data_IF_212089058160
#
_entry.id   IF_212089058160
#
_cell.length_a   1.000
_cell.length_b   1.000
_cell.length_c   1.000
_cell.angle_alpha   90.00
_cell.angle_beta   90.00
_cell.angle_gamma   90.00
#
_symmetry.space_group_name_H-M   'P 1'
#
loop_
_entity.id
_entity.type
_entity.pdbx_description
1 polymer ?
#
# COMPACT_ATOMS: atom_id res chain seq x y z
N UNK A 1 20.59 -5.56 10.31
CA UNK A 1 20.85 -4.60 9.69
C UNK A 1 19.64 -4.33 8.60
N UNK A 2 18.68 -3.40 8.96
CA UNK A 2 17.63 -3.54 7.61
C UNK A 2 17.65 -2.21 6.94
N UNK A 3 17.48 -2.06 5.54
CA UNK A 3 17.12 -1.45 4.51
C UNK A 3 15.96 -0.65 4.41
N UNK A 4 15.58 -0.17 4.74
CA UNK A 4 13.67 0.82 4.56
C UNK A 4 14.28 1.87 3.46
N UNK A 5 13.00 2.51 2.95
CA UNK A 5 12.91 3.71 1.95
C UNK A 5 13.74 3.78 0.40
N UNK A 6 14.35 2.01 -0.17
CA UNK A 6 14.83 2.49 -0.93
C UNK A 6 13.94 2.31 -2.17
N UNK A 7 14.91 3.22 -2.83
CA UNK A 7 14.15 3.30 -4.11
C UNK A 7 14.82 2.60 -5.12
N UNK A 8 13.82 1.62 -5.46
CA UNK A 8 14.08 0.35 -6.26
C UNK A 8 13.03 0.96 -7.58
N UNK A 9 14.14 0.76 -8.97
CA UNK A 9 13.08 1.19 -10.25
C UNK A 9 14.07 1.23 -11.34
N UNK A 10 13.67 1.03 -12.50
CA UNK A 10 14.64 1.31 -13.86
C UNK A 10 14.94 0.10 -13.81
N UNK A 11 14.69 -1.14 -13.39
CA UNK A 11 15.23 -3.04 -13.58
C UNK A 11 14.19 -3.16 -14.88
N UNK A 12 15.56 -4.18 -15.88
CA UNK A 12 14.97 -4.95 -16.81
C UNK A 12 14.20 -6.12 -16.32
N UNK A 13 13.81 -6.14 -14.86
CA UNK A 13 13.06 -7.02 -14.43
C UNK A 13 11.89 -7.14 -13.19
N UNK A 14 11.75 -7.46 -12.27
CA UNK A 14 11.15 -7.29 -11.19
C UNK A 14 12.27 -6.95 -10.12
N UNK A 15 12.27 -5.94 -9.32
CA UNK A 15 13.34 -5.17 -8.15
C UNK A 15 13.62 -5.78 -7.07
N UNK A 16 12.29 -6.30 -6.46
CA UNK A 16 12.53 -7.61 -5.81
C UNK A 16 11.77 -9.18 -5.81
N UNK A 17 12.80 -9.59 -6.18
CA UNK A 17 11.78 -11.07 -6.46
C UNK A 17 12.34 -12.14 -4.94
N UNK A 18 11.15 -12.36 -4.39
CA UNK A 18 11.69 -13.49 -3.10
C UNK A 18 11.57 -15.28 -4.30
N UNK A 19 11.21 -15.42 -5.08
CA UNK A 19 11.73 -16.69 -5.60
C UNK A 19 10.79 -17.13 -6.10
N UNK A 20 9.67 -16.61 -6.42
CA UNK A 20 8.80 -17.55 -7.60
C UNK A 20 9.31 -17.78 -8.91
N UNK A 21 9.26 -18.84 -9.40
CA UNK A 21 9.35 -19.51 -10.59
C UNK A 21 8.49 -19.68 -11.44
N UNK A 22 6.52 -19.23 -11.59
CA UNK A 22 5.83 -19.74 -12.49
C UNK A 22 5.99 -19.14 -13.48
N UNK A 23 5.00 -18.87 -15.06
CA UNK A 23 4.58 -18.56 -16.24
C UNK A 23 4.44 -16.40 -15.99
N UNK A 24 4.07 -16.07 -14.59
CA UNK A 24 3.65 -15.07 -14.46
C UNK A 24 5.18 -13.96 -14.39
N UNK A 25 5.11 -13.05 -14.92
CA UNK A 25 5.77 -11.83 -14.51
C UNK A 25 5.51 -11.60 -13.85
N UNK A 26 5.94 -11.19 -12.53
CA UNK A 26 5.25 -10.46 -11.70
C UNK A 26 5.67 -10.69 -9.73
N UNK A 27 5.09 -10.26 -8.95
CA UNK A 27 5.63 -10.95 -7.38
C UNK A 27 4.55 -12.04 -7.37
N UNK A 28 5.37 -12.99 -6.29
CA UNK A 28 4.93 -13.44 -5.91
C UNK A 28 3.44 -13.44 -5.39
N UNK A 29 2.10 -14.35 -5.80
CA UNK A 29 0.94 -13.78 -5.00
C UNK A 29 0.85 -14.53 -3.51
N UNK A 30 0.00 -13.13 -3.00
CA UNK A 30 0.08 -13.47 -1.49
C UNK A 30 -1.41 -14.71 -1.47
N UNK A 31 -0.67 -15.57 -0.21
CA UNK A 31 -0.78 -16.74 0.58
C UNK A 31 -1.61 -16.68 1.46
N UNK A 32 -2.64 -17.43 2.00
CA UNK A 32 -3.58 -16.92 2.84
C UNK A 32 -2.87 -17.95 4.29
N UNK A 33 -1.92 -18.25 4.08
CA UNK A 33 -1.27 -19.31 5.48
C UNK A 33 -0.02 -18.38 5.85
N UNK A 34 0.53 -18.04 4.85
CA UNK A 34 1.99 -17.29 5.12
C UNK A 34 2.80 -18.22 5.91
N UNK A 35 2.70 -19.66 5.69
CA UNK A 35 3.46 -20.46 6.36
C UNK A 35 4.61 -20.76 4.94
N UNK A 36 5.34 -20.06 4.71
CA UNK A 36 6.46 -20.20 3.42
C UNK A 36 7.71 -20.49 3.98
N UNK A 37 8.49 -20.71 3.23
CA UNK A 37 10.14 -21.23 3.97
C UNK A 37 10.85 -20.30 2.47
N UNK A 38 11.43 -19.46 2.52
CA UNK A 38 12.36 -18.55 1.53
C UNK A 38 12.90 -17.80 2.14
N UNK A 39 13.66 -17.18 0.96
CA UNK A 39 13.88 -15.68 1.61
C UNK A 39 13.06 -14.79 2.21
N UNK A 40 13.08 -13.93 3.19
CA UNK A 40 12.17 -13.02 3.49
C UNK A 40 11.22 -14.06 4.42
N UNK A 41 10.62 -15.36 4.35
CA UNK A 41 10.38 -16.01 4.72
C UNK A 41 8.87 -16.15 3.77
N UNK A 42 9.10 -15.51 2.20
CA UNK A 42 8.31 -15.20 1.40
C UNK A 42 7.04 -14.14 1.79
N UNK A 43 7.24 -13.25 2.83
CA UNK A 43 6.41 -11.81 3.46
C UNK A 43 5.34 -11.83 2.62
N UNK A 44 3.93 -11.53 2.66
CA UNK A 44 2.98 -11.18 2.06
C UNK A 44 3.19 -9.57 1.85
N UNK A 45 2.69 -9.04 0.97
CA UNK A 45 2.73 -7.34 0.52
C UNK A 45 1.27 -6.48 1.42
N UNK A 46 0.91 -6.16 1.31
CA UNK A 46 -0.34 -5.41 1.10
C UNK A 46 -0.81 -5.36 0.34
N UNK A 47 -2.34 -5.54 0.50
CA UNK A 47 -3.35 -5.52 -0.51
C UNK A 47 -4.43 -4.61 -0.70
N UNK A 48 -3.58 -2.96 -1.36
CA UNK A 48 -4.41 -2.13 -1.05
C UNK A 48 -5.85 -1.93 -2.05
N UNK A 49 -6.70 -1.74 -1.16
CA UNK A 49 -8.09 -1.41 -2.02
C UNK A 49 -8.77 0.26 -2.11
N UNK A 50 -8.10 0.86 -3.86
CA UNK A 50 -8.91 1.99 -3.44
C UNK A 50 -8.19 3.31 -3.23
N UNK A 51 -6.88 3.66 -3.10
CA UNK A 51 -6.16 4.62 -2.83
C UNK A 51 -7.04 5.64 -3.44
N UNK A 52 -6.81 6.96 -2.60
CA UNK A 52 -7.68 7.92 -2.78
C UNK A 52 -6.67 9.44 -2.58
N UNK A 53 -6.15 10.32 -3.46
CA UNK A 53 -5.54 11.61 -2.95
C UNK A 53 -6.84 12.77 -3.21
N UNK A 54 -6.81 14.13 -2.37
CA UNK A 54 -7.29 15.07 -2.32
C UNK A 54 -6.14 15.91 -2.31
N UNK A 55 -5.77 17.04 -3.77
CA UNK A 55 -4.63 17.29 -4.08
C UNK A 55 -4.84 19.16 -3.52
N UNK A 56 -6.04 19.17 -3.12
CA UNK A 56 -6.18 20.24 -1.80
C UNK A 56 -5.88 20.47 -0.59
N UNK A 57 -6.25 19.48 -0.07
CA UNK A 57 -5.51 18.82 1.12
C UNK A 57 -4.52 18.56 1.44
N UNK A 58 -3.84 17.90 0.40
CA UNK A 58 -2.65 17.29 0.11
C UNK A 58 -2.48 16.14 1.00
N UNK A 59 -3.45 15.53 1.16
CA UNK A 59 -3.93 13.70 1.86
C UNK A 59 -4.03 12.59 0.79
N UNK A 60 -3.34 11.78 1.50
CA UNK A 60 -3.37 10.66 0.48
C UNK A 60 -4.04 9.33 1.30
N UNK A 61 -5.57 8.97 1.17
CA UNK A 61 -6.30 8.02 2.31
C UNK A 61 -5.87 6.30 1.69
N UNK A 62 -5.55 5.62 1.92
CA UNK A 62 -5.18 4.01 1.86
C UNK A 62 -6.05 3.78 2.52
N UNK A 63 -7.24 2.54 1.84
CA UNK A 63 -7.61 1.42 3.02
C UNK A 63 -6.76 0.19 2.38
N UNK A 64 -6.46 -0.55 2.76
CA UNK A 64 -5.43 -1.91 2.91
C UNK A 64 -5.61 -2.93 3.85
N UNK A 65 -5.64 -4.16 3.60
CA UNK A 65 -5.08 -5.35 4.41
C UNK A 65 -3.90 -5.87 4.26
N UNK A 66 -2.91 -6.70 5.44
CA UNK A 66 -2.19 -7.96 4.88
C UNK A 66 -2.50 -8.80 5.74
N UNK A 67 -2.57 -9.95 4.30
CA UNK A 67 -2.53 -11.18 4.75
C UNK A 67 -1.94 -11.76 5.58
N UNK A 68 -1.04 -11.40 6.12
CA UNK A 68 0.14 -12.34 7.00
C UNK A 68 -0.82 -13.11 8.44
N UNK A 69 -0.74 -14.10 8.33
CA UNK A 69 -1.34 -14.41 9.75
C UNK A 69 -0.37 -14.68 11.09
N UNK A 70 -0.84 -13.86 11.96
CA UNK A 70 0.03 -13.46 13.47
C UNK A 70 0.76 -15.19 13.89
N UNK A 71 0.45 -16.12 13.15
CA UNK A 71 0.85 -17.69 13.66
C UNK A 71 2.46 -17.61 12.78
N UNK A 72 2.42 -17.12 11.95
CA UNK A 72 3.68 -17.23 11.10
C UNK A 72 4.32 -16.22 11.19
N UNK A 73 3.84 -14.69 11.16
CA UNK A 73 4.37 -13.46 11.12
C UNK A 73 4.99 -13.06 11.91
N UNK A 74 6.10 -12.45 12.50
CA UNK A 74 5.99 -11.39 13.37
C UNK A 74 5.63 -10.22 13.50
N UNK A 75 4.41 -9.10 14.46
CA UNK A 75 3.88 -7.88 14.17
C UNK A 75 4.39 -7.44 15.58
N UNK A 76 4.93 -6.01 15.54
CA UNK A 76 4.20 -4.95 14.33
C UNK A 76 4.87 -4.82 13.22
N UNK A 77 3.71 -5.00 11.46
CA UNK A 77 4.18 -5.21 10.30
C UNK A 77 4.59 -2.99 9.79
N UNK A 78 6.09 -3.41 9.11
CA UNK A 78 5.70 -1.57 8.61
C UNK A 78 5.82 -1.96 7.63
N UNK A 79 4.76 -0.91 6.76
CA UNK A 79 4.12 -1.09 5.31
C UNK A 79 4.71 0.37 4.72
N UNK A 80 5.90 -0.01 3.87
CA UNK A 80 5.82 1.31 3.25
C UNK A 80 5.30 1.27 1.88
N UNK A 81 4.93 2.82 1.50
CA UNK A 81 4.25 3.33 0.47
C UNK A 81 5.07 4.10 -0.72
N UNK A 82 5.41 4.02 -1.55
CA UNK A 82 5.59 4.47 -2.86
C UNK A 82 5.32 5.20 -3.63
N UNK A 83 6.03 5.93 -4.42
CA UNK A 83 4.80 6.08 -6.34
C UNK A 83 5.51 5.22 -6.86
N UNK A 84 5.18 4.37 -8.12
CA UNK A 84 5.84 3.22 -8.28
C UNK A 84 6.66 3.55 -9.83
N UNK A 85 7.62 3.09 -10.81
CA UNK A 85 7.89 3.17 -12.03
C UNK A 85 6.94 2.54 -13.09
N UNK A 86 6.97 2.30 -14.49
CA UNK A 86 6.31 1.71 -15.41
C UNK A 86 6.26 -0.10 -15.38
N UNK A 87 7.34 -0.12 -14.12
CA UNK A 87 7.55 -1.90 -14.11
C UNK A 87 6.96 -2.23 -13.08
N UNK A 88 6.20 -1.22 -11.90
CA UNK A 88 5.18 -1.31 -10.40
C UNK A 88 6.40 -1.54 -9.32
N UNK A 89 7.60 -0.81 -9.69
CA UNK A 89 8.68 -0.81 -8.51
C UNK A 89 8.88 0.44 -7.96
N UNK A 90 9.21 0.37 -6.53
CA UNK A 90 9.02 1.41 -5.61
C UNK A 90 9.92 2.39 -6.26
N UNK A 91 9.58 3.60 -6.97
CA UNK A 91 10.58 4.52 -7.26
C UNK A 91 10.75 5.55 -6.06
N UNK A 92 9.30 6.55 -5.77
CA UNK A 92 9.59 7.22 -4.82
C UNK A 92 8.60 7.17 -3.47
N UNK A 93 9.61 7.48 -2.57
CA UNK A 93 8.87 6.99 -1.51
C UNK A 93 7.79 8.09 -0.87
N UNK A 94 6.88 7.92 -0.22
CA UNK A 94 5.97 8.81 -0.10
C UNK A 94 5.46 8.38 1.57
N UNK A 95 5.47 7.33 2.12
CA UNK A 95 5.22 7.52 3.25
C UNK A 95 5.35 6.28 3.94
N UNK A 96 4.95 5.81 5.43
CA UNK A 96 4.90 4.37 6.13
C UNK A 96 3.79 4.38 6.72
N UNK A 97 3.13 3.23 7.29
CA UNK A 97 2.56 3.13 8.82
C UNK A 97 2.70 1.67 9.16
N UNK A 98 2.24 1.57 9.92
CA UNK A 98 2.56 -0.24 11.16
C UNK A 98 1.02 -0.43 11.34
N UNK A 99 1.35 -1.44 10.88
CA UNK A 99 0.49 -2.08 10.55
C UNK A 99 0.08 -3.73 11.99
N UNK A 100 -1.00 -3.15 12.62
CA UNK A 100 -0.73 -4.05 14.12
C UNK A 100 -1.68 -5.18 14.48
N UNK A 101 -1.25 -6.09 15.09
CA UNK A 101 -2.66 -6.99 15.34
C UNK A 101 -4.13 -6.73 15.77
N UNK A 102 -4.05 -5.74 16.10
CA UNK A 102 -5.23 -4.92 16.25
C UNK A 102 -6.11 -4.76 14.76
N UNK A 103 -5.33 -4.44 13.90
CA UNK A 103 -5.56 -4.05 12.65
C UNK A 103 -6.09 -5.20 11.81
N UNK A 104 -4.92 -6.44 12.18
CA UNK A 104 -5.05 -7.53 11.37
C UNK A 104 -6.60 -8.50 11.75
N UNK A 105 -7.15 -7.82 12.84
CA UNK A 105 -8.18 -8.20 13.72
C UNK A 105 -10.01 -7.48 13.69
N UNK A 106 -9.30 -6.76 12.63
CA UNK A 106 -10.73 -5.82 12.22
C UNK A 106 -11.87 -6.69 11.08
N UNK A 107 -12.84 -6.26 10.93
CA UNK A 107 -13.11 -6.69 9.92
C UNK A 107 -12.85 -7.07 8.31
N UNK A 108 -12.95 -8.06 8.04
CA UNK A 108 -11.89 -7.86 6.42
C UNK A 108 -10.19 -7.84 6.84
N UNK A 109 -9.79 -7.34 8.01
CA UNK A 109 -8.53 -6.81 8.41
C UNK A 109 -8.13 -5.71 7.33
N UNK A 110 -9.20 -4.54 7.49
CA UNK A 110 -9.07 -3.70 6.83
C UNK A 110 -8.81 -2.87 7.53
N UNK A 111 -7.62 -1.78 7.10
CA UNK A 111 -7.12 -0.36 8.03
C UNK A 111 -7.42 0.86 6.90
N UNK A 112 -7.77 1.77 7.41
CA UNK A 112 -7.69 2.76 6.74
C UNK A 112 -6.77 3.90 7.38
N UNK A 113 -5.93 4.47 6.51
CA UNK A 113 -4.57 5.32 7.03
C UNK A 113 -4.59 6.75 6.02
N UNK A 114 -4.79 7.40 6.62
CA UNK A 114 -4.65 8.65 6.04
C UNK A 114 -3.20 9.80 6.20
N UNK A 115 -2.70 10.61 5.98
CA UNK A 115 -1.28 10.63 5.46
C UNK A 115 -1.25 12.41 4.89
N UNK A 116 -0.15 12.92 4.77
CA UNK A 116 0.38 13.93 3.77
C UNK A 116 1.35 13.37 3.11
N UNK A 117 1.80 12.75 2.43
CA UNK A 117 2.50 12.09 1.58
C UNK A 117 3.93 13.01 1.47
N UNK A 118 5.21 12.28 2.07
CA UNK A 118 6.34 13.09 1.66
C UNK A 118 7.16 13.35 0.98
N UNK A 119 6.84 13.04 -0.39
CA UNK A 119 6.98 13.84 -2.28
C UNK A 119 5.47 14.32 -2.69
N UNK A 120 5.37 15.14 -3.90
CA UNK A 120 4.50 15.51 -4.59
C UNK A 120 4.00 14.30 -5.12
N UNK A 121 2.63 14.07 -5.79
CA UNK A 121 2.01 13.35 -6.23
C UNK A 121 1.02 13.54 -6.75
N UNK A 122 0.49 12.74 -7.69
CA UNK A 122 -0.62 13.46 -9.06
C UNK A 122 -1.82 12.27 -9.00
N UNK A 123 -2.49 12.91 -9.14
CA UNK A 123 -3.93 11.59 -9.83
C UNK A 123 -3.66 11.07 -11.17
N UNK A 124 -3.63 9.54 -10.74
CA UNK A 124 -3.20 8.79 -11.90
C UNK A 124 -1.77 8.37 -12.03
N UNK A 125 -0.84 8.74 -10.47
CA UNK A 125 0.25 8.12 -10.47
C UNK A 125 0.04 6.36 -9.57
N UNK A 126 1.20 5.82 -9.94
CA UNK A 126 0.86 4.46 -9.54
C UNK A 126 1.31 3.95 -8.15
N UNK A 127 0.45 3.29 -7.25
CA UNK A 127 1.01 3.10 -5.24
C UNK A 127 1.82 1.79 -5.97
N UNK A 128 2.89 1.87 -5.06
CA UNK A 128 3.67 0.35 -4.69
C UNK A 128 3.90 0.56 -3.19
N UNK A 129 3.72 -0.74 -2.61
CA UNK A 129 4.08 -1.47 -0.93
C UNK A 129 5.06 -2.08 -0.82
N UNK A 130 5.61 -2.29 0.10
CA UNK A 130 6.21 -3.36 0.42
C UNK A 130 6.04 -3.28 2.42
N UNK A 131 5.75 -4.54 2.63
CA UNK A 131 5.69 -4.85 4.43
C UNK A 131 6.63 -5.73 5.07
N UNK A 132 7.18 -5.24 5.93
CA UNK A 132 8.15 -5.85 6.52
C UNK A 132 7.87 -6.48 8.30
N UNK A 133 8.16 -7.65 8.32
CA UNK A 133 7.81 -8.07 9.52
C UNK A 133 8.82 -7.04 10.64
N UNK A 134 8.31 -7.81 11.87
CA UNK A 134 9.25 -7.54 12.77
C UNK A 134 10.74 -8.02 13.35
N UNK A 135 10.89 -9.01 12.50
CA UNK A 135 11.81 -9.79 12.58
C UNK A 135 13.12 -9.51 11.43
N UNK A 136 12.21 -8.33 10.33
CA UNK A 136 13.24 -7.69 9.07
C UNK A 136 12.87 -8.62 7.84
N UNK A 137 11.69 -9.32 7.80
CA UNK A 137 11.48 -9.98 6.68
C UNK A 137 10.94 -9.47 6.29
N UNK A 138 11.22 -8.98 4.40
CA UNK A 138 10.53 -7.96 3.86
C UNK A 138 9.54 -8.11 2.15
N UNK A 139 8.80 -8.23 2.28
CA UNK A 139 8.02 -8.31 0.84
C UNK A 139 9.14 -7.69 -0.43
N UNK A 140 8.19 -8.65 -1.67
CA UNK A 140 8.29 -7.67 -2.75
C UNK A 140 7.11 -6.66 -2.93
N UNK A 141 7.40 -6.03 -3.97
CA UNK A 141 6.25 -4.70 -4.25
C UNK A 141 5.38 -5.86 -5.01
N UNK A 142 3.91 -4.65 -4.23
CA UNK A 142 2.68 -5.49 -4.93
C UNK A 142 2.07 -5.21 -6.15
N UNK A 143 1.27 -6.19 -6.55
CA UNK A 143 1.08 -5.53 -8.07
C UNK A 143 0.12 -4.13 -7.50
N UNK A 144 0.54 -3.47 -9.04
CA UNK A 144 0.26 -2.14 -9.29
C UNK A 144 -1.41 -1.53 -9.02
N UNK A 145 -1.57 -0.58 -8.17
CA UNK A 145 -2.48 0.17 -7.65
C UNK A 145 -2.71 1.79 -7.94
N UNK A 146 -3.55 1.85 -9.15
CA UNK A 146 -4.06 3.20 -9.57
C UNK A 146 -4.35 4.03 -8.84
N UNK A 147 -3.92 5.53 -8.56
CA UNK A 147 -4.67 6.73 -7.75
C UNK A 147 -5.36 7.36 -8.08
N UNK A 148 -6.49 6.89 -7.37
CA UNK A 148 -7.94 7.65 -7.91
C UNK A 148 -7.98 9.39 -7.31
N UNK A 149 -8.38 10.24 -8.05
CA UNK A 149 -9.00 11.71 -6.90
C UNK A 149 -10.06 11.17 -5.83
N UNK A 150 -9.99 12.18 -4.74
CA UNK A 150 -11.42 12.40 -4.21
C UNK A 150 -12.77 12.53 -4.55
N UNK A 151 -13.33 11.61 -3.77
CA UNK A 151 -15.01 11.64 -4.73
C UNK A 151 -15.29 13.25 -3.59
N UNK A 152 -15.60 14.21 -4.42
CA UNK A 152 -15.86 15.26 -3.58
C UNK A 152 -17.79 15.45 -3.47
N UNK A 153 -17.99 15.28 -2.83
CA UNK A 153 -19.79 15.06 -2.42
C UNK A 153 -20.03 16.81 -2.55
N UNK A 154 -20.44 17.45 -3.46
CA UNK A 154 -20.69 18.61 -3.17
C UNK A 154 -22.18 18.68 -2.63
N UNK A 155 -22.36 19.13 -1.35
CA UNK A 155 -23.61 19.16 -0.41
C UNK A 155 -23.94 20.53 -1.18
N UNK A 156 -25.51 20.59 -1.86
CA UNK A 156 -26.24 21.57 -2.62
C UNK A 156 -26.86 22.07 -1.79
N UNK A 157 -26.72 23.10 -1.36
CA UNK A 157 -27.43 23.68 -0.03
C UNK A 157 -28.24 24.98 -1.04
N UNK A 158 -29.60 24.41 -0.58
CA UNK A 158 -30.84 25.16 -0.80
C UNK A 158 -30.95 26.53 -0.56
N UNK A 159 -30.69 27.56 -1.06
CA UNK A 159 -30.77 28.93 -0.87
C UNK A 159 -32.74 28.97 -0.58
N UNK A 160 -33.04 29.25 0.37
CA UNK A 160 -34.25 29.26 0.03
C UNK A 160 -34.41 31.07 0.24
N UNK A 161 -34.87 31.22 -1.01
CA UNK A 161 -35.16 32.97 -1.17
C UNK A 161 -36.63 32.97 -0.66
N UNK A 162 -36.74 33.49 0.33
CA UNK A 162 -38.08 33.72 1.12
C UNK A 162 -38.28 35.51 0.94
N UNK A 163 -38.94 35.62 -0.22
CA UNK A 163 -39.75 37.10 -0.58
C UNK A 163 -40.62 37.33 0.09
N UNK A 164 -40.81 37.80 1.36
CA UNK A 164 -42.02 37.96 2.32
C UNK A 164 -42.58 39.86 1.47
N UNK A 165 -43.80 39.43 0.69
CA UNK A 165 -44.88 40.60 0.76
C UNK A 165 -45.55 40.57 1.76
#
# INVERSE_FOLDING_TARGET
MHISQNSIFGNGSIGIDLGYSGPEQGPTPNDVTDSDAGTNDLQNFADMLGPSFDPFSNTLTLTYSVPSVPANVSYPLTVEFFIADANGQGRTYIGSDTYTLTDYNLPASEKVFSFTPLAPMNVGDVIANTVTDANGNTSEFNSEVVLAAAQVFLRASKLARGIQL
#
